data_IF_851572540372
#
_entry.id   IF_851572540372
#
_cell.length_a   1.000
_cell.length_b   1.000
_cell.length_c   1.000
_cell.angle_alpha   90.00
_cell.angle_beta   90.00
_cell.angle_gamma   90.00
#
_symmetry.space_group_name_H-M   'P 1'
#
loop_
_entity.id
_entity.type
_entity.pdbx_description
1 polymer ?
#
# COMPACT_ATOMS: atom_id res chain seq x y z
N UNK A 1 -59.05 3.68 24.71
CA UNK A 1 -58.91 4.29 25.57
C UNK A 1 -57.06 4.20 25.50
N UNK A 2 -56.84 5.49 25.31
CA UNK A 2 -56.73 6.91 26.49
C UNK A 2 -55.33 6.34 26.34
N UNK A 3 -54.08 7.39 26.60
CA UNK A 3 -54.10 8.34 26.56
C UNK A 3 -52.31 9.00 25.62
N UNK A 4 -52.02 9.94 24.99
CA UNK A 4 -50.65 11.01 24.88
C UNK A 4 -50.99 11.65 26.58
N UNK A 5 -49.78 12.31 26.87
CA UNK A 5 -49.56 14.06 26.65
C UNK A 5 -48.29 14.42 26.15
N UNK A 6 -47.90 15.12 25.23
CA UNK A 6 -47.52 16.19 24.87
C UNK A 6 -47.15 17.15 25.79
N UNK A 7 -45.74 17.82 25.26
CA UNK A 7 -45.31 19.25 25.37
C UNK A 7 -44.68 19.91 26.17
N UNK A 8 -42.81 20.31 25.96
CA UNK A 8 -42.68 21.84 26.25
C UNK A 8 -41.28 22.16 25.57
N UNK A 9 -41.37 22.99 24.62
CA UNK A 9 -40.73 23.87 24.19
C UNK A 9 -40.03 25.09 25.67
N UNK A 10 -39.17 25.73 25.18
CA UNK A 10 -38.70 27.19 25.94
C UNK A 10 -37.35 27.95 25.09
N UNK A 11 -38.16 28.56 24.31
CA UNK A 11 -37.31 29.83 23.62
C UNK A 11 -36.46 30.67 24.24
N UNK A 12 -35.76 31.40 24.50
CA UNK A 12 -35.50 32.81 24.90
C UNK A 12 -33.68 32.84 24.74
N UNK A 13 -33.39 33.37 24.04
CA UNK A 13 -33.01 35.27 23.51
C UNK A 13 -31.72 35.32 23.95
N UNK A 14 -31.24 36.00 22.52
CA UNK A 14 -30.27 36.90 22.55
C UNK A 14 -30.54 38.58 23.35
N UNK A 15 -28.83 39.41 23.68
CA UNK A 15 -28.70 40.37 22.81
C UNK A 15 -27.16 41.04 22.95
N UNK A 16 -26.27 41.67 22.32
CA UNK A 16 -25.87 42.62 22.66
C UNK A 16 -24.42 42.22 23.21
N UNK A 17 -23.31 43.27 22.82
CA UNK A 17 -23.20 44.27 21.72
C UNK A 17 -21.65 44.72 21.74
N UNK A 18 -20.81 45.12 20.55
CA UNK A 18 -19.72 45.46 20.48
C UNK A 18 -19.21 47.05 20.77
N UNK A 19 -17.60 47.69 21.20
CA UNK A 19 -17.83 48.45 20.31
C UNK A 19 -15.55 47.94 19.98
N UNK A 20 -15.57 49.21 19.05
CA UNK A 20 -14.52 49.24 17.96
C UNK A 20 -13.37 49.88 18.99
N UNK A 21 -12.44 50.04 18.09
CA UNK A 21 -11.39 50.76 17.99
C UNK A 21 -9.80 50.22 18.62
N UNK A 22 -8.57 50.61 17.66
CA UNK A 22 -8.04 51.26 16.87
C UNK A 22 -7.12 51.03 15.96
N UNK A 23 -6.58 51.62 15.17
CA UNK A 23 -5.34 50.93 14.46
C UNK A 23 -4.48 52.25 15.07
N UNK A 24 -2.83 52.22 14.94
CA UNK A 24 -2.13 52.91 13.66
C UNK A 24 -0.71 52.15 13.45
N UNK A 25 -0.72 52.03 11.80
CA UNK A 25 0.80 51.57 11.57
C UNK A 25 1.75 53.04 11.52
N UNK A 26 2.99 52.78 10.63
CA UNK A 26 4.09 52.15 10.34
C UNK A 26 5.47 52.81 10.74
N UNK A 27 6.22 51.56 10.67
CA UNK A 27 7.44 52.31 10.74
C UNK A 27 8.60 50.97 10.43
N UNK A 28 9.42 51.34 9.11
CA UNK A 28 10.37 50.86 8.45
C UNK A 28 11.70 50.49 9.62
N UNK A 29 12.45 49.15 9.25
CA UNK A 29 13.76 49.17 8.88
C UNK A 29 14.18 47.60 8.44
N UNK A 30 15.20 47.81 7.68
CA UNK A 30 15.99 46.73 7.68
C UNK A 30 16.21 45.52 7.29
N UNK A 31 16.50 44.67 6.05
CA UNK A 31 16.99 43.73 6.05
C UNK A 31 18.24 43.15 5.86
N UNK A 32 17.73 41.75 7.49
CA UNK A 32 18.96 40.72 7.33
C UNK A 32 18.38 39.63 6.79
N UNK A 33 19.54 38.54 5.89
CA UNK A 33 19.33 38.32 5.15
C UNK A 33 20.30 36.95 5.93
N UNK A 34 19.35 36.00 7.32
CA UNK A 34 19.15 34.97 7.48
C UNK A 34 18.76 33.58 7.03
N UNK A 35 19.77 33.02 6.47
CA UNK A 35 19.64 31.51 6.12
C UNK A 35 18.93 30.34 6.99
N UNK A 36 17.70 30.40 7.03
CA UNK A 36 17.15 29.55 7.79
C UNK A 36 17.17 28.05 7.29
N UNK A 37 18.12 27.12 8.16
CA UNK A 37 17.90 25.61 7.81
C UNK A 37 16.52 25.24 8.02
N UNK A 38 15.72 24.86 7.45
CA UNK A 38 14.64 24.28 7.72
C UNK A 38 14.40 23.19 7.93
N UNK A 39 14.61 22.79 9.08
CA UNK A 39 14.73 21.39 10.40
C UNK A 39 13.13 21.44 10.38
N UNK A 40 12.64 20.25 9.61
CA UNK A 40 11.57 19.40 10.03
C UNK A 40 11.18 19.48 11.78
N UNK A 41 9.87 19.85 11.99
CA UNK A 41 9.72 19.55 12.90
C UNK A 41 9.51 18.11 13.15
N UNK A 42 9.47 17.24 14.09
CA UNK A 42 8.90 15.36 14.32
C UNK A 42 7.88 15.51 14.61
N UNK A 43 6.77 14.44 14.00
CA UNK A 43 5.92 14.04 14.21
C UNK A 43 5.00 14.21 15.69
N UNK A 44 3.91 14.87 15.68
CA UNK A 44 3.55 14.89 17.14
C UNK A 44 3.13 13.17 17.33
N UNK A 45 4.17 13.29 18.86
CA UNK A 45 4.41 12.23 19.54
C UNK A 45 2.58 12.43 20.60
N UNK A 46 2.11 11.27 20.17
CA UNK A 46 0.65 10.84 21.02
C UNK A 46 1.12 10.45 22.14
N UNK A 47 0.58 11.71 23.18
CA UNK A 47 0.89 11.29 25.05
C UNK A 47 0.32 10.16 24.77
N UNK A 48 0.91 9.12 25.84
CA UNK A 48 0.54 7.67 26.77
C UNK A 48 1.18 6.81 25.89
N UNK A 49 1.83 6.42 24.42
CA UNK A 49 1.96 4.96 24.54
C UNK A 49 3.75 4.87 24.49
N UNK A 50 3.95 3.79 25.61
CA UNK A 50 4.40 3.21 25.80
C UNK A 50 5.39 2.90 24.95
N UNK A 51 7.28 3.35 23.70
CA UNK A 51 7.78 3.21 23.13
C UNK A 51 7.93 1.69 23.01
N UNK A 52 7.43 0.81 21.77
CA UNK A 52 7.26 -0.14 21.49
C UNK A 52 8.89 -0.41 21.76
N UNK A 53 9.26 -1.47 22.59
CA UNK A 53 10.88 -1.93 22.46
C UNK A 53 11.21 -2.27 20.87
N UNK A 54 12.54 -2.14 20.40
CA UNK A 54 13.30 -2.19 19.33
C UNK A 54 13.42 -3.96 20.09
N UNK A 55 13.11 -4.77 18.63
CA UNK A 55 13.86 -6.37 18.11
C UNK A 55 15.25 -5.68 18.62
N UNK A 56 15.66 -7.01 19.40
CA UNK A 56 16.91 -7.10 19.79
C UNK A 56 18.51 -6.93 18.45
N UNK A 57 18.18 -6.89 17.26
CA UNK A 57 18.79 -7.25 16.01
C UNK A 57 18.91 -5.89 15.49
N UNK A 58 18.03 -5.20 16.13
CA UNK A 58 18.40 -3.49 15.51
C UNK A 58 18.89 -2.79 16.86
N UNK A 59 18.76 -3.44 17.99
CA UNK A 59 19.60 -2.47 19.41
C UNK A 59 20.81 -3.12 19.41
N UNK A 60 21.89 -4.21 18.39
CA UNK A 60 22.90 -4.22 18.40
C UNK A 60 23.96 -3.46 17.87
N UNK A 61 25.19 -2.99 18.44
CA UNK A 61 25.90 -2.23 18.09
C UNK A 61 26.65 -1.90 17.18
N UNK A 62 26.80 -3.10 16.15
CA UNK A 62 27.29 -2.79 15.26
C UNK A 62 25.44 -2.50 13.88
N UNK A 63 24.46 -2.22 14.50
CA UNK A 63 23.00 -2.20 13.63
C UNK A 63 23.25 -0.78 13.56
N UNK A 64 23.28 -0.64 11.96
CA UNK A 64 22.55 0.83 11.72
C UNK A 64 21.32 1.29 12.08
N UNK A 65 21.20 2.67 12.63
CA UNK A 65 19.87 3.17 13.32
C UNK A 65 18.50 2.92 11.68
N UNK A 66 17.90 2.10 12.60
CA UNK A 66 16.51 1.68 11.94
C UNK A 66 15.86 3.00 11.10
N UNK A 67 15.25 3.15 10.28
CA UNK A 67 14.38 3.95 10.06
C UNK A 67 12.82 3.25 10.11
N UNK A 68 11.69 3.94 11.00
CA UNK A 68 10.47 3.33 11.06
C UNK A 68 9.54 3.86 9.73
N UNK A 69 9.14 2.90 8.95
CA UNK A 69 8.26 3.25 7.74
C UNK A 69 6.90 3.33 7.90
N UNK A 70 6.57 2.49 8.34
CA UNK A 70 5.07 2.30 9.02
C UNK A 70 4.89 1.63 10.42
N UNK A 71 3.88 2.07 10.99
CA UNK A 71 3.29 1.40 12.34
C UNK A 71 1.71 1.46 11.86
N UNK A 72 1.29 -0.03 11.87
CA UNK A 72 0.07 -0.44 12.07
C UNK A 72 -0.77 -0.81 12.92
N UNK A 73 -1.69 -1.77 13.03
CA UNK A 73 -2.34 -2.38 13.74
C UNK A 73 -1.88 -3.60 14.19
N UNK A 74 -1.31 -4.25 13.24
CA UNK A 74 -0.38 -5.49 13.05
C UNK A 74 0.88 -5.80 13.54
N UNK A 75 1.54 -4.73 13.29
CA UNK A 75 3.16 -4.47 13.43
C UNK A 75 3.63 -3.12 13.20
N UNK A 76 5.15 -3.82 12.84
CA UNK A 76 6.39 -2.47 12.63
C UNK A 76 6.64 -2.69 11.71
N UNK A 77 6.92 -2.17 10.42
CA UNK A 77 7.82 -2.32 9.49
C UNK A 77 9.01 -1.32 9.84
N UNK A 78 10.52 -1.73 9.67
CA UNK A 78 11.38 -0.63 9.41
C UNK A 78 12.28 -1.14 8.50
N UNK A 79 12.83 0.01 7.80
CA UNK A 79 13.78 -0.02 6.98
C UNK A 79 15.31 -0.41 7.48
N UNK A 80 16.29 -1.40 6.78
CA UNK A 80 17.65 -1.10 7.64
C UNK A 80 18.25 -2.03 6.77
N UNK A 81 19.27 -2.93 7.41
CA UNK A 81 20.23 -3.34 6.51
C UNK A 81 20.37 -4.94 6.81
N UNK A 82 20.74 -5.99 6.14
CA UNK A 82 20.87 -7.20 6.16
C UNK A 82 22.63 -7.59 6.11
N UNK A 83 23.29 -8.37 6.88
CA UNK A 83 24.32 -7.90 6.91
C UNK A 83 25.28 -7.07 6.61
N UNK A 84 25.09 -6.47 5.58
CA UNK A 84 26.24 -5.50 5.28
C UNK A 84 25.20 -4.00 4.37
N UNK A 85 25.77 -3.08 4.59
CA UNK A 85 25.32 -1.92 4.29
C UNK A 85 24.83 -1.56 2.87
N UNK A 86 24.95 -2.31 2.01
CA UNK A 86 25.07 -2.06 0.77
C UNK A 86 23.68 -3.19 0.27
N UNK A 87 22.92 -3.78 1.09
CA UNK A 87 21.95 -5.05 1.18
C UNK A 87 20.68 -3.98 1.89
N UNK A 88 20.29 -3.34 1.53
CA UNK A 88 18.56 -2.74 2.29
C UNK A 88 17.91 -3.89 2.87
N UNK A 89 16.86 -3.92 3.84
CA UNK A 89 16.01 -4.55 4.02
C UNK A 89 14.96 -4.34 4.59
N UNK A 90 13.69 -4.51 4.42
CA UNK A 90 12.70 -4.36 5.32
C UNK A 90 12.63 -5.14 6.63
N UNK A 91 12.30 -5.09 7.67
CA UNK A 91 11.97 -5.61 9.04
C UNK A 91 10.70 -5.47 9.45
N UNK A 92 9.97 -7.00 9.38
CA UNK A 92 8.68 -6.76 9.65
C UNK A 92 8.81 -6.96 11.17
N UNK A 93 8.27 -6.37 12.11
CA UNK A 93 8.28 -6.72 13.41
C UNK A 93 6.62 -6.59 14.19
N UNK A 94 6.23 -7.68 14.47
CA UNK A 94 4.96 -7.76 15.42
C UNK A 94 5.55 -8.16 16.80
N UNK A 95 4.82 -6.91 17.66
CA UNK A 95 5.32 -6.99 18.93
C UNK A 95 4.11 -7.36 19.52
N UNK A 96 4.44 -8.11 20.74
CA UNK A 96 3.52 -8.48 21.46
C UNK A 96 2.32 -7.62 22.17
N UNK A 97 0.77 -8.37 21.89
CA UNK A 97 0.00 -7.41 22.25
C UNK A 97 -0.82 -7.54 23.65
N UNK A 98 -0.72 -6.15 24.46
CA UNK A 98 -1.14 -6.57 25.91
C UNK A 98 -2.46 -6.94 26.10
N UNK A 99 -3.32 -6.65 25.19
CA UNK A 99 -4.55 -7.14 25.48
C UNK A 99 -4.96 -8.57 25.20
N UNK A 100 -4.02 -9.38 24.80
CA UNK A 100 -4.19 -11.20 24.52
C UNK A 100 -3.42 -11.31 25.61
N UNK A 101 -4.18 -12.88 25.65
CA UNK A 101 -3.04 -13.80 26.36
C UNK A 101 -2.00 -14.06 26.11
N UNK A 102 -0.39 -13.84 26.65
CA UNK A 102 1.13 -13.95 26.38
C UNK A 102 1.08 -15.15 25.36
N UNK A 103 0.51 -16.28 26.03
CA UNK A 103 0.67 -17.52 25.35
C UNK A 103 0.08 -18.05 23.78
N UNK A 104 -1.09 -17.08 23.94
CA UNK A 104 -1.98 -17.22 22.69
C UNK A 104 -1.38 -16.48 21.77
N UNK A 105 -1.23 -15.28 22.02
CA UNK A 105 -0.22 -14.07 21.59
C UNK A 105 0.83 -14.98 20.68
N UNK A 106 1.77 -15.16 21.60
CA UNK A 106 3.19 -15.82 20.83
C UNK A 106 3.04 -16.72 20.10
N UNK A 107 1.58 -17.66 20.28
CA UNK A 107 1.59 -18.50 19.49
C UNK A 107 1.09 -17.93 17.81
N UNK A 108 -0.14 -17.01 17.69
CA UNK A 108 -0.38 -16.35 17.16
C UNK A 108 0.59 -16.30 15.94
N UNK A 109 1.48 -15.16 16.96
CA UNK A 109 2.50 -14.32 16.08
C UNK A 109 3.63 -15.25 15.15
N UNK A 110 3.88 -16.35 16.05
CA UNK A 110 4.87 -16.94 15.58
C UNK A 110 4.19 -17.65 14.26
N UNK A 111 2.67 -18.09 14.18
CA UNK A 111 2.02 -18.93 13.01
C UNK A 111 2.29 -18.19 12.36
N UNK A 112 1.63 -16.70 12.08
CA UNK A 112 1.56 -15.64 11.07
C UNK A 112 2.93 -15.63 10.50
N UNK A 113 4.29 -15.61 11.01
CA UNK A 113 5.21 -15.10 10.13
C UNK A 113 5.64 -16.46 9.82
N UNK A 114 5.77 -17.19 10.16
CA UNK A 114 6.53 -18.77 9.43
C UNK A 114 5.02 -18.60 8.54
N UNK A 115 3.64 -18.66 8.09
CA UNK A 115 2.95 -18.70 7.00
C UNK A 115 3.29 -17.56 6.02
N UNK A 116 3.92 -16.45 6.58
CA UNK A 116 3.70 -15.15 5.31
C UNK A 116 5.38 -15.78 5.08
N UNK A 117 6.31 -15.94 5.97
CA UNK A 117 7.98 -16.77 5.28
C UNK A 117 7.23 -17.34 4.33
N UNK A 118 6.79 -18.77 4.49
CA UNK A 118 6.32 -19.69 3.57
C UNK A 118 6.00 -19.33 2.25
N UNK A 119 5.07 -18.84 2.20
CA UNK A 119 4.55 -18.45 1.26
C UNK A 119 5.21 -17.17 0.63
N UNK A 120 6.22 -16.34 0.90
CA UNK A 120 7.08 -15.51 0.19
C UNK A 120 7.98 -16.67 -0.79
N UNK A 121 8.40 -17.41 0.27
CA UNK A 121 9.88 -18.35 -0.18
C UNK A 121 8.65 -19.46 -1.82
N UNK A 122 7.68 -19.73 -1.49
CA UNK A 122 7.06 -20.30 -2.20
C UNK A 122 6.64 -19.86 -3.42
N UNK A 123 6.16 -18.17 -3.68
CA UNK A 123 6.01 -17.65 -4.34
C UNK A 123 7.22 -17.38 -5.35
N UNK A 124 8.18 -16.98 -5.06
CA UNK A 124 9.58 -16.90 -5.04
C UNK A 124 9.96 -18.45 -5.65
N UNK A 125 9.78 -19.17 -5.61
CA UNK A 125 9.91 -20.61 -6.18
C UNK A 125 9.53 -20.94 -7.28
N UNK A 126 8.21 -20.70 -7.75
CA UNK A 126 7.36 -20.91 -8.77
C UNK A 126 7.35 -19.30 -9.89
N UNK A 127 8.30 -18.43 -9.56
CA UNK A 127 8.73 -17.32 -10.16
C UNK A 127 8.23 -16.03 -10.04
N UNK A 128 7.41 -15.64 -9.00
CA UNK A 128 6.77 -14.54 -8.64
C UNK A 128 6.86 -13.59 -8.49
N UNK A 129 7.33 -12.74 -8.92
CA UNK A 129 8.19 -11.15 -8.14
C UNK A 129 7.61 -11.17 -6.91
N UNK A 130 8.37 -11.26 -5.87
CA UNK A 130 7.79 -10.84 -4.14
C UNK A 130 9.39 -11.15 -3.59
N UNK A 131 9.23 -10.18 -2.36
CA UNK A 131 10.62 -9.77 -1.72
C UNK A 131 10.52 -11.46 -1.23
N UNK A 132 12.58 -11.64 -1.63
CA UNK A 132 13.39 -12.32 -0.71
C UNK A 132 13.38 -12.39 0.73
N UNK A 133 12.80 -14.10 1.33
CA UNK A 133 13.13 -13.94 2.54
C UNK A 133 14.59 -14.08 3.30
N UNK A 134 15.17 -13.16 3.92
CA UNK A 134 16.07 -13.07 4.43
C UNK A 134 16.56 -13.86 5.68
N UNK A 135 15.71 -13.15 6.57
CA UNK A 135 15.82 -14.31 8.17
C UNK A 135 14.33 -14.19 8.86
N UNK A 136 14.42 -15.02 9.49
CA UNK A 136 12.91 -15.04 10.46
C UNK A 136 12.95 -15.48 11.97
N UNK A 137 13.26 -14.69 12.92
CA UNK A 137 13.09 -15.17 14.23
C UNK A 137 11.65 -15.00 14.55
N UNK A 138 10.92 -16.28 14.91
CA UNK A 138 9.48 -16.33 14.74
C UNK A 138 8.95 -16.56 16.50
N UNK A 139 10.24 -16.65 17.46
CA UNK A 139 10.32 -16.48 19.38
C UNK A 139 10.18 -14.75 19.16
N UNK A 140 10.62 -14.30 18.65
CA UNK A 140 10.67 -12.64 18.80
C UNK A 140 9.63 -11.68 18.24
N UNK A 141 9.33 -12.21 17.26
CA UNK A 141 8.04 -12.25 16.44
C UNK A 141 8.20 -10.99 15.35
N UNK A 142 9.99 -11.17 14.46
CA UNK A 142 10.32 -10.48 13.42
C UNK A 142 10.16 -11.49 11.99
N UNK A 143 10.59 -10.60 11.12
CA UNK A 143 10.90 -11.31 9.66
C UNK A 143 12.00 -9.90 9.16
N UNK A 144 12.95 -10.43 8.57
CA UNK A 144 13.84 -9.79 7.76
C UNK A 144 13.68 -10.09 5.73
N UNK A 145 13.46 -9.02 5.36
CA UNK A 145 12.65 -9.33 3.68
C UNK A 145 13.71 -8.34 3.06
N UNK A 146 13.63 -9.03 1.67
CA UNK A 146 14.23 -7.81 0.81
C UNK A 146 13.23 -6.50 0.72
N UNK A 147 14.32 -5.59 0.66
CA UNK A 147 13.67 -4.00 0.42
C UNK A 147 13.17 -3.88 -0.80
N UNK A 148 12.27 -3.55 -1.30
CA UNK A 148 12.05 -3.41 -2.85
C UNK A 148 11.93 -1.77 -3.00
N UNK A 149 13.28 -1.70 -3.99
CA UNK A 149 13.29 -0.64 -4.18
C UNK A 149 12.02 0.26 -5.41
N UNK A 150 11.69 1.11 -5.27
CA UNK A 150 10.65 1.83 -6.34
C UNK A 150 9.20 2.55 -5.24
N UNK A 151 8.45 2.49 -6.00
CA UNK A 151 7.15 2.79 -5.07
C UNK A 151 5.87 2.04 -5.36
N UNK A 152 4.90 2.38 -4.28
CA UNK A 152 3.98 1.55 -4.58
C UNK A 152 3.18 2.15 -5.95
N UNK A 153 2.19 0.95 -6.65
CA UNK A 153 1.57 1.41 -8.03
C UNK A 153 0.33 2.27 -7.80
N UNK A 154 0.04 2.96 -6.64
CA UNK A 154 -0.86 3.51 -6.48
C UNK A 154 -0.23 4.57 -6.10
N UNK A 155 1.08 5.13 -5.88
CA UNK A 155 1.46 6.18 -6.24
C UNK A 155 2.31 6.62 -7.24
N UNK A 156 2.24 5.95 -8.05
CA UNK A 156 2.61 5.98 -9.47
C UNK A 156 1.78 6.45 -10.52
N UNK A 157 0.57 5.73 -10.05
CA UNK A 157 -0.61 6.11 -11.11
C UNK A 157 -0.78 7.25 -10.77
N UNK A 158 -1.50 7.54 -9.76
CA UNK A 158 -1.70 8.88 -9.07
C UNK A 158 -0.58 10.20 -9.62
N UNK A 159 0.54 9.44 -9.88
CA UNK A 159 1.60 10.56 -10.36
C UNK A 159 1.51 10.81 -12.11
N UNK A 160 1.53 9.85 -12.21
CA UNK A 160 0.89 9.48 -13.92
C UNK A 160 -0.59 10.48 -14.18
N UNK A 161 -1.80 10.20 -13.43
CA UNK A 161 -3.17 10.55 -13.52
C UNK A 161 -2.89 12.23 -13.43
N UNK A 162 -2.45 12.74 -12.36
CA UNK A 162 -2.29 14.15 -12.32
C UNK A 162 -3.58 14.96 -12.43
N UNK A 163 -3.82 15.70 -13.10
CA UNK A 163 -5.08 16.57 -12.94
C UNK A 163 -5.34 16.26 -14.43
N UNK A 164 -5.12 15.29 -15.43
CA UNK A 164 -5.42 14.52 -16.19
C UNK A 164 -7.45 14.56 -16.49
N UNK A 165 -8.16 14.73 -17.06
CA UNK A 165 -9.66 14.17 -16.86
C UNK A 165 -9.76 12.93 -17.70
N UNK A 166 -11.27 12.47 -16.93
CA UNK A 166 -11.25 11.09 -17.20
C UNK A 166 -11.38 10.43 -18.72
N UNK A 167 -11.97 11.63 -19.47
CA UNK A 167 -12.35 11.94 -21.18
C UNK A 167 -10.13 11.85 -21.55
N UNK A 168 -9.87 12.49 -20.94
CA UNK A 168 -7.78 12.45 -21.72
C UNK A 168 -7.63 11.20 -20.60
N UNK A 169 -7.61 10.49 -19.76
CA UNK A 169 -7.10 9.44 -19.13
C UNK A 169 -7.97 7.89 -20.06
N UNK A 170 -9.05 8.09 -20.78
CA UNK A 170 -9.40 6.97 -21.70
C UNK A 170 -9.13 7.31 -23.00
N UNK A 171 -8.57 8.22 -23.25
CA UNK A 171 -8.27 8.71 -24.95
C UNK A 171 -7.07 7.80 -24.96
N UNK A 172 -6.93 6.77 -25.88
CA UNK A 172 -6.33 5.63 -26.74
C UNK A 172 -5.33 6.26 -26.91
N UNK A 173 -4.42 5.67 -27.67
CA UNK A 173 -2.86 6.05 -28.62
C UNK A 173 -1.43 6.10 -27.69
N UNK A 174 -0.75 6.20 -28.50
CA UNK A 174 0.58 6.57 -27.96
C UNK A 174 1.05 7.86 -28.38
N UNK A 175 2.22 8.09 -27.49
CA UNK A 175 2.70 9.45 -27.17
C UNK A 175 2.12 10.42 -26.26
N UNK A 176 2.80 11.23 -25.87
CA UNK A 176 1.92 12.57 -24.82
C UNK A 176 0.35 13.38 -25.20
N UNK A 177 0.04 12.04 -24.29
CA UNK A 177 -1.32 12.45 -24.06
C UNK A 177 -2.39 11.02 -24.29
N UNK A 178 -1.33 9.71 -24.75
CA UNK A 178 -2.13 8.80 -24.62
C UNK A 178 -2.53 7.96 -23.70
N UNK A 179 -3.08 6.96 -23.54
CA UNK A 179 -3.22 6.01 -22.49
C UNK A 179 -2.14 4.78 -22.41
N UNK A 180 -1.73 4.11 -23.10
CA UNK A 180 -1.18 3.07 -24.22
C UNK A 180 0.24 2.39 -22.92
N UNK A 181 0.37 3.57 -21.94
CA UNK A 181 1.37 3.43 -20.88
C UNK A 181 0.73 2.85 -19.41
N UNK A 182 -0.76 3.43 -19.34
CA UNK A 182 -1.12 3.11 -18.06
C UNK A 182 -1.99 1.45 -18.34
N UNK A 183 -2.18 1.65 -19.80
CA UNK A 183 -2.48 0.03 -20.33
C UNK A 183 -2.00 -0.74 -20.06
N UNK A 184 -0.66 -0.75 -20.51
CA UNK A 184 0.51 -1.96 -20.37
C UNK A 184 0.53 -1.84 -18.93
N UNK A 185 0.48 -1.10 -18.08
CA UNK A 185 0.71 -1.27 -16.69
C UNK A 185 -0.19 -2.31 -16.12
N UNK A 186 -1.32 -2.05 -16.32
CA UNK A 186 -2.47 -2.56 -15.78
C UNK A 186 -2.69 -4.15 -16.01
N UNK A 187 -2.33 -4.22 -17.74
CA UNK A 187 -1.91 -5.77 -18.37
C UNK A 187 -0.69 -6.18 -17.16
N UNK A 188 0.16 -5.79 -16.78
CA UNK A 188 1.05 -6.15 -16.44
C UNK A 188 0.74 -6.70 -14.70
N UNK A 189 0.08 -5.75 -14.19
CA UNK A 189 -0.75 -5.61 -13.21
C UNK A 189 -1.59 -7.36 -13.11
N UNK A 190 -2.70 -7.28 -14.28
CA UNK A 190 -3.39 -8.51 -14.36
C UNK A 190 -2.34 -9.39 -14.69
N UNK A 191 -1.50 -9.64 -14.88
CA UNK A 191 -0.45 -10.93 -15.04
C UNK A 191 0.67 -11.30 -13.99
N UNK A 192 0.99 -10.38 -13.06
CA UNK A 192 1.48 -10.42 -11.67
C UNK A 192 0.54 -11.03 -10.78
N UNK A 193 -1.09 -10.82 -10.56
CA UNK A 193 -1.58 -11.42 -10.01
C UNK A 193 -2.11 -13.03 -10.80
N UNK A 194 -2.01 -12.79 -11.70
CA UNK A 194 -2.32 -14.65 -12.78
C UNK A 194 -1.42 -15.99 -12.48
N UNK A 195 0.02 -14.65 -12.41
CA UNK A 195 1.39 -15.62 -11.71
C UNK A 195 1.31 -16.00 -10.39
N UNK A 196 0.66 -15.29 -9.41
CA UNK A 196 0.28 -15.12 -7.77
C UNK A 196 -0.96 -16.86 -7.71
N UNK A 197 -2.15 -16.47 -8.78
CA UNK A 197 -3.23 -17.89 -8.65
C UNK A 197 -2.50 -18.55 -8.97
N UNK A 198 -1.53 -18.97 -10.49
CA UNK A 198 -1.09 -20.32 -10.87
C UNK A 198 -0.15 -20.90 -10.14
N UNK A 199 0.55 -20.01 -8.97
CA UNK A 199 1.54 -20.69 -8.12
C UNK A 199 0.34 -21.22 -7.13
N UNK A 200 -1.13 -20.94 -7.06
CA UNK A 200 -1.86 -21.93 -5.52
C UNK A 200 -1.84 -20.88 -4.60
N UNK A 201 -1.36 -19.93 -5.03
CA UNK A 201 -1.53 -18.32 -3.49
C UNK A 201 -2.35 -17.47 -3.72
N UNK A 202 -3.37 -17.11 -2.47
CA UNK A 202 -4.39 -15.90 -2.74
C UNK A 202 -3.85 -14.78 -1.69
N UNK A 203 -4.21 -13.77 -2.32
CA UNK A 203 -3.27 -12.74 -1.09
C UNK A 203 -4.08 -12.08 -0.24
N UNK A 204 -5.36 -12.33 -0.09
CA UNK A 204 -6.15 -11.64 1.06
C UNK A 204 -6.09 -10.50 1.05
N UNK A 205 -5.60 -9.69 0.84
CA UNK A 205 -5.68 -7.84 0.57
C UNK A 205 -5.24 -7.64 -0.58
N UNK A 206 -5.57 -7.36 -1.82
CA UNK A 206 -4.77 -7.43 -3.09
C UNK A 206 -5.40 -5.82 -3.91
N UNK A 207 -4.44 -5.02 -2.79
CA UNK A 207 -4.38 -3.64 -3.03
C UNK A 207 -3.53 -3.19 -4.24
N UNK A 208 -3.87 -1.84 -4.97
CA UNK A 208 -2.77 -1.13 -5.57
C UNK A 208 -1.81 -0.51 -4.84
N UNK A 209 -1.50 -0.42 -3.09
CA UNK A 209 -0.62 -0.45 -1.90
C UNK A 209 0.15 -1.43 -1.85
N UNK A 210 -0.54 -2.27 -2.17
CA UNK A 210 0.82 -3.71 -1.97
C UNK A 210 0.82 -4.58 -3.15
N UNK A 211 1.29 -3.74 -4.42
CA UNK A 211 2.26 -3.77 -5.13
C UNK A 211 3.12 -2.48 -5.58
N UNK A 212 4.82 -2.87 -5.37
CA UNK A 212 5.45 -2.12 -5.79
C UNK A 212 5.84 -2.09 -7.29
N UNK A 213 6.07 -1.04 -7.76
CA UNK A 213 6.77 -0.96 -9.35
C UNK A 213 8.60 -0.45 -8.84
N UNK A 214 9.01 -1.76 -9.17
CA UNK A 214 10.36 -1.91 -9.00
C UNK A 214 10.86 -1.13 -10.54
N UNK A 215 11.88 -0.15 -10.28
CA UNK A 215 12.47 0.00 -11.81
C UNK A 215 13.08 -0.81 -11.76
N UNK A 216 13.38 -0.99 -13.47
CA UNK A 216 14.25 -1.96 -14.49
C UNK A 216 15.66 -1.40 -13.42
N UNK A 217 16.23 -2.06 -13.50
CA UNK A 217 17.92 -1.73 -13.39
C UNK A 217 18.49 -1.67 -14.64
N UNK A 218 19.15 -0.42 -14.49
CA UNK A 218 19.95 0.55 -15.67
C UNK A 218 20.96 -0.70 -15.85
N UNK A 219 21.13 -1.75 -16.86
CA UNK A 219 21.75 -2.71 -17.36
C UNK A 219 23.40 -2.43 -17.58
N UNK A 220 24.36 -3.14 -16.60
CA UNK A 220 25.98 -2.65 -16.53
C UNK A 220 25.97 -2.94 -18.19
N UNK A 221 25.89 -2.16 -18.79
CA UNK A 221 26.69 -1.77 -19.85
C UNK A 221 27.44 -0.71 -20.21
N UNK A 222 28.64 -0.62 -19.85
CA UNK A 222 29.49 0.26 -20.20
C UNK A 222 29.77 1.08 -21.46
N UNK A 223 28.63 2.17 -21.43
CA UNK A 223 29.04 2.72 -22.72
C UNK A 223 28.40 4.27 -22.22
N UNK A 224 29.27 5.18 -22.08
CA UNK A 224 28.86 7.01 -21.52
C UNK A 224 28.48 7.28 -23.00
N UNK A 225 27.15 6.97 -22.72
CA UNK A 225 25.70 7.92 -23.78
C UNK A 225 24.83 8.32 -22.60
N UNK A 226 25.38 9.59 -21.67
CA UNK A 226 24.10 9.95 -21.05
C UNK A 226 23.70 10.71 -21.93
N UNK A 227 22.45 10.14 -22.80
CA UNK A 227 21.20 10.64 -23.11
C UNK A 227 19.72 10.30 -22.15
N UNK A 228 19.90 11.00 -20.96
CA UNK A 228 18.45 10.71 -20.30
C UNK A 228 17.11 10.93 -20.53
N UNK A 229 16.90 9.64 -21.16
CA UNK A 229 15.54 9.04 -21.55
C UNK A 229 14.80 8.97 -20.14
N UNK A 230 13.77 10.17 -19.65
CA UNK A 230 13.57 9.80 -18.33
C UNK A 230 12.38 8.98 -18.84
N UNK A 231 12.62 7.56 -18.39
CA UNK A 231 11.81 6.45 -18.43
C UNK A 231 10.34 6.62 -17.50
N UNK A 232 9.38 6.22 -18.33
CA UNK A 232 7.97 6.13 -18.12
C UNK A 232 8.27 6.34 -16.85
N UNK A 233 7.22 7.19 -15.84
CA UNK A 233 6.60 6.87 -14.53
C UNK A 233 6.26 5.56 -14.29
N UNK A 234 5.42 5.18 -15.30
CA UNK A 234 5.08 3.58 -15.08
C UNK A 234 5.69 2.37 -15.52
N UNK A 235 6.76 2.61 -15.84
CA UNK A 235 7.78 1.53 -16.39
C UNK A 235 7.99 1.14 -15.59
N UNK A 236 8.77 -0.43 -15.42
CA UNK A 236 9.07 -1.30 -14.49
C UNK A 236 8.70 -2.72 -14.18
N UNK A 237 8.93 -3.43 -13.16
CA UNK A 237 8.37 -4.82 -12.44
C UNK A 237 7.43 -4.79 -11.58
N UNK A 238 6.40 -5.20 -11.79
CA UNK A 238 5.34 -5.33 -10.84
C UNK A 238 6.26 -6.60 -9.66
N UNK A 239 6.19 -6.15 -8.27
CA UNK A 239 6.59 -6.73 -7.16
C UNK A 239 5.42 -7.24 -5.61
N UNK A 240 5.04 -7.61 -5.92
CA UNK A 240 3.91 -8.09 -4.56
C UNK A 240 4.18 -8.01 -3.77
N UNK A 241 3.77 -7.07 -2.15
CA UNK A 241 3.95 -7.47 -1.13
C UNK A 241 3.08 -7.53 -0.01
N UNK A 242 3.26 -7.69 0.96
CA UNK A 242 2.72 -7.82 2.08
C UNK A 242 1.58 -9.19 2.27
N UNK A 243 2.16 -10.41 2.68
CA UNK A 243 1.72 -11.66 2.34
C UNK A 243 0.99 -11.78 3.92
N UNK A 244 0.85 -11.29 4.62
CA UNK A 244 -0.01 -11.21 6.17
C UNK A 244 -1.07 -11.85 6.27
N UNK A 245 -1.81 -11.70 5.42
CA UNK A 245 -3.09 -12.48 5.19
C UNK A 245 -3.39 -13.38 3.63
N UNK A 246 -2.39 -13.50 3.35
CA UNK A 246 -2.46 -14.69 2.38
C UNK A 246 -2.25 -16.06 2.28
N UNK A 247 -2.87 -16.94 2.01
CA UNK A 247 -3.22 -18.35 2.42
C UNK A 247 -2.60 -18.99 0.63
N UNK A 248 -2.29 -20.18 0.81
CA UNK A 248 -2.45 -21.48 -0.03
C UNK A 248 -3.65 -22.09 -0.30
N UNK A 249 -4.09 -21.74 -1.53
CA UNK A 249 -6.03 -22.13 -2.10
C UNK A 249 -5.88 -22.39 -3.63
N UNK A 250 -6.65 -23.58 -4.09
CA UNK A 250 -6.81 -23.64 -5.42
C UNK A 250 -8.53 -22.87 -5.50
N UNK A 251 -9.22 -22.61 -4.18
CA UNK A 251 -10.35 -22.34 -4.92
C UNK A 251 -10.78 -20.96 -5.91
N UNK A 252 -11.71 -21.33 -7.03
CA UNK A 252 -11.81 -20.13 -7.53
C UNK A 252 -12.59 -19.14 -7.31
N UNK A 253 -13.49 -18.94 -5.93
CA UNK A 253 -13.77 -17.87 -5.21
C UNK A 253 -12.82 -16.86 -4.75
N UNK A 254 -11.91 -17.92 -3.94
CA UNK A 254 -10.92 -17.14 -2.95
C UNK A 254 -10.13 -15.89 -4.14
N UNK A 255 -9.95 -16.69 -5.26
CA UNK A 255 -9.15 -16.06 -6.19
C UNK A 255 -9.93 -14.52 -7.39
N UNK A 256 -11.53 -14.95 -7.08
CA UNK A 256 -12.30 -14.00 -7.52
C UNK A 256 -12.24 -12.84 -6.52
N UNK A 257 -12.55 -13.36 -5.38
CA UNK A 257 -12.74 -12.50 -3.61
C UNK A 257 -11.22 -11.36 -4.29
N UNK A 258 -9.85 -11.79 -4.49
CA UNK A 258 -8.62 -11.22 -4.65
C UNK A 258 -8.78 -9.79 -5.71
N UNK A 259 -9.59 -10.40 -6.63
CA UNK A 259 -9.58 -9.71 -8.14
C UNK A 259 -10.70 -8.46 -8.18
N UNK A 260 -11.58 -8.94 -6.76
CA UNK A 260 -12.73 -7.73 -6.26
C UNK A 260 -12.17 -7.20 -5.55
N UNK A 261 -11.34 -7.63 -4.77
CA UNK A 261 -10.75 -6.57 -3.89
C UNK A 261 -9.78 -5.93 -4.33
N UNK A 262 -9.12 -6.08 -5.26
CA UNK A 262 -8.08 -5.10 -6.38
C UNK A 262 -9.10 -3.91 -7.15
N UNK A 263 -10.61 -4.66 -8.04
CA UNK A 263 -10.96 -3.89 -8.33
C UNK A 263 -11.77 -2.67 -7.96
N UNK A 264 -12.15 -3.06 -6.53
CA UNK A 264 -12.72 -2.13 -5.48
C UNK A 264 -10.97 -0.83 -4.92
N UNK A 265 -10.07 -1.68 -5.07
CA UNK A 265 -9.30 -0.65 -4.22
C UNK A 265 -9.09 0.19 -5.92
N UNK A 266 -8.67 0.18 -7.27
CA UNK A 266 -8.41 0.57 -8.19
C UNK A 266 -9.80 1.92 -8.24
N UNK A 267 -10.97 1.39 -7.69
CA UNK A 267 -12.08 1.98 -8.06
C UNK A 267 -12.20 3.01 -6.87
N UNK A 268 -11.66 2.90 -5.77
CA UNK A 268 -11.98 4.04 -4.37
C UNK A 268 -10.46 4.82 -4.41
N UNK A 269 -9.15 4.56 -5.27
CA UNK A 269 -7.92 5.34 -5.39
C UNK A 269 -7.58 5.96 -6.71
N UNK A 270 -8.22 5.32 -7.90
CA UNK A 270 -8.05 5.83 -9.32
C UNK A 270 -9.40 5.55 -10.15
N UNK A 271 -10.40 6.29 -9.44
CA UNK A 271 -11.60 6.54 -10.38
C UNK A 271 -11.90 6.46 -11.28
N UNK A 272 -11.19 7.65 -12.01
CA UNK A 272 -10.87 8.22 -13.62
C UNK A 272 -10.32 6.44 -14.15
N UNK A 273 -9.82 5.83 -13.84
CA UNK A 273 -9.26 4.39 -14.12
C UNK A 273 -10.04 3.16 -14.53
N UNK A 274 -11.58 3.67 -13.61
CA UNK A 274 -12.32 2.03 -13.71
C UNK A 274 -12.47 1.52 -14.95
N UNK A 275 -12.91 2.57 -16.02
CA UNK A 275 -13.65 1.48 -17.49
C UNK A 275 -12.15 0.64 -17.97
N UNK A 276 -10.77 0.72 -17.37
CA UNK A 276 -9.26 0.27 -18.30
C UNK A 276 -9.13 -0.69 -16.78
N UNK A 277 -10.22 -0.78 -16.42
CA UNK A 277 -9.71 -2.36 -15.10
C UNK A 277 -10.03 -3.89 -16.11
N UNK A 278 -11.03 -3.56 -17.12
CA UNK A 278 -10.77 -4.91 -17.96
C UNK A 278 -9.42 -4.27 -18.62
N UNK A 279 -8.55 -4.08 -18.66
CA UNK A 279 -7.17 -4.79 -19.04
C UNK A 279 -6.15 -4.93 -18.14
N UNK A 280 -6.51 -5.03 -16.96
CA UNK A 280 -6.26 -6.28 -15.80
C UNK A 280 -6.49 -7.29 -15.59
N UNK A 281 -7.90 -7.55 -15.90
CA UNK A 281 -8.21 -8.93 -16.12
C UNK A 281 -8.13 -9.97 -17.97
N UNK A 282 -7.66 -8.87 -18.29
CA UNK A 282 -7.17 -9.28 -19.99
C UNK A 282 -5.76 -9.74 -19.42
N UNK A 283 -4.90 -9.22 -18.72
CA UNK A 283 -3.80 -9.28 -18.51
C UNK A 283 -3.59 -10.81 -17.70
N UNK A 284 -4.46 -10.79 -17.07
CA UNK A 284 -4.76 -11.69 -15.63
C UNK A 284 -4.93 -13.32 -16.91
N UNK A 285 -5.85 -12.88 -17.51
CA UNK A 285 -6.79 -14.23 -18.46
C UNK A 285 -5.45 -14.57 -19.26
N UNK A 286 -4.31 -14.03 -19.80
CA UNK A 286 -3.08 -14.20 -20.89
C UNK A 286 -1.94 -14.71 -19.76
N UNK A 287 -1.95 -14.95 -18.65
CA UNK A 287 -0.94 -15.04 -17.53
C UNK A 287 -1.56 -16.68 -17.15
N UNK A 288 -2.67 -16.41 -16.32
CA UNK A 288 -3.17 -17.45 -15.80
C UNK A 288 -4.35 -18.79 -16.82
N UNK A 289 -4.12 -19.69 -17.39
CA UNK A 289 -4.98 -20.56 -17.65
C UNK A 289 -5.87 -21.59 -17.29
N UNK A 290 -6.05 -21.03 -16.22
CA UNK A 290 -6.83 -21.31 -14.92
C UNK A 290 -7.94 -20.51 -14.65
N UNK A 291 -8.05 -18.95 -15.62
CA UNK A 291 -8.88 -18.03 -15.18
C UNK A 291 -10.31 -18.17 -15.42
N UNK A 292 -10.78 -18.48 -16.67
CA UNK A 292 -11.94 -19.00 -17.41
C UNK A 292 -12.72 -19.01 -16.15
N UNK A 293 -12.83 -20.12 -15.20
CA UNK A 293 -13.26 -20.48 -14.06
C UNK A 293 -13.81 -19.37 -12.94
N UNK A 294 -12.64 -18.74 -12.63
CA UNK A 294 -12.21 -17.60 -11.59
C UNK A 294 -13.38 -16.30 -12.12
N UNK A 295 -12.62 -15.76 -13.40
CA UNK A 295 -13.44 -14.59 -14.08
C UNK A 295 -15.02 -14.79 -14.34
N UNK A 296 -15.49 -15.99 -14.42
CA UNK A 296 -16.80 -16.25 -14.04
C UNK A 296 -17.20 -15.86 -12.96
N UNK A 297 -16.31 -16.52 -11.85
CA UNK A 297 -17.01 -16.54 -10.49
C UNK A 297 -16.25 -14.82 -9.52
N UNK A 298 -15.82 -14.00 -10.30
CA UNK A 298 -15.92 -12.84 -10.34
C UNK A 298 -17.15 -12.06 -10.50
N UNK A 299 -17.46 -12.32 -11.01
CA UNK A 299 -19.10 -11.81 -11.65
C UNK A 299 -20.34 -11.90 -10.56
N UNK A 300 -20.39 -13.46 -9.95
CA UNK A 300 -20.88 -13.88 -9.11
C UNK A 300 -20.30 -13.00 -7.38
N UNK A 301 -19.07 -12.61 -7.24
CA UNK A 301 -18.53 -12.00 -6.20
C UNK A 301 -19.21 -10.34 -6.51
N UNK A 302 -19.01 -9.89 -7.39
CA UNK A 302 -19.66 -8.59 -7.54
C UNK A 302 -20.74 -8.61 -7.35
N UNK A 303 -21.80 -9.20 -8.12
CA UNK A 303 -23.37 -9.37 -7.99
C UNK A 303 -23.44 -9.41 -6.37
N UNK A 304 -22.88 -10.31 -5.33
CA UNK A 304 -22.76 -10.17 -3.87
C UNK A 304 -22.46 -8.69 -3.12
N UNK A 305 -21.27 -8.34 -3.57
CA UNK A 305 -20.52 -6.65 -3.44
C UNK A 305 -22.05 -5.83 -3.57
N UNK A 306 -22.08 -5.60 -4.61
CA UNK A 306 -23.29 -4.70 -4.94
C UNK A 306 -25.16 -5.01 -4.04
N UNK A 307 -25.23 -6.49 -3.65
CA UNK A 307 -26.19 -6.45 -2.84
C UNK A 307 -25.88 -5.98 -1.23
N UNK A 308 -25.09 -6.01 -0.45
CA UNK A 308 -24.54 -5.25 0.64
C UNK A 308 -24.17 -4.08 0.46
N UNK A 309 -24.21 -3.50 -0.55
CA UNK A 309 -23.73 -1.91 -0.45
C UNK A 309 -25.20 -1.22 -0.54
N UNK A 310 -26.13 -1.82 -1.38
CA UNK A 310 -27.51 -1.59 -1.39
C UNK A 310 -28.57 -1.72 0.31
N UNK A 311 -27.71 -2.22 0.74
CA UNK A 311 -28.69 -2.95 2.54
C UNK A 311 -27.75 -2.22 3.51
N UNK A 312 -27.03 -1.32 3.52
CA UNK A 312 -26.31 -0.80 4.47
C UNK A 312 -26.32 0.88 4.08
#
# INVERSE_FOLDING_TARGET
MATEPQSKRQKVSHPGDIPHSSDPTPTSSTKTTTTTTTTVPPAPTMAGQTPIPLPRVLTHRSSQPPELITQGAEGLLYKTFYLQPSLPCALKHRPPKPYRHPILDARLTRQRILAEARILAKARREGVPVPAVYCVDEAQGWMMIEWVAGQPVRARVNAWLGDKTEAEVLRGGEGDGGNAELVALMRRVGAAVGALHAAGIVHGDLTTSNMMLRPASAGVSGTDDDKGGEGSVLAGEIVIIDFGLASQGQSEEDRAVDLYVLERAFLSTHPRTEKLFGEVLAGYARAFKGSKPVLRKLEDVRMRGRKRSMLG
#
